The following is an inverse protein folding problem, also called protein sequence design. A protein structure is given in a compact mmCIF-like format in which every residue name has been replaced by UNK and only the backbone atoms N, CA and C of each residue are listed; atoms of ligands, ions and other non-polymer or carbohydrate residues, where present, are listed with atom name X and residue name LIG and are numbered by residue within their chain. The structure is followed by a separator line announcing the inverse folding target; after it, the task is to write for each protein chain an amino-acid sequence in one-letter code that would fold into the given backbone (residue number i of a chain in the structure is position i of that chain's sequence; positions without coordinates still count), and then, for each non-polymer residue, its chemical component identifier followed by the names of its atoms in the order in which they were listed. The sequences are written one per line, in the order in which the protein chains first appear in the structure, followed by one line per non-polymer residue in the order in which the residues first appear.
data_IF_439011152912
#
_entry.id   IF_439011152912
#
_cell.length_a   1.000
_cell.length_b   1.000
_cell.length_c   1.000
_cell.angle_alpha   90.00
_cell.angle_beta   90.00
_cell.angle_gamma   90.00
#
_symmetry.space_group_name_H-M   'P 1'
#
loop_
_entity.id
_entity.type
_entity.pdbx_description
1 polymer ?
#
# COMPACT_ATOMS: atom_id res chain seq x y z
N UNK A 1 -3.76 19.72 -6.69
CA UNK A 1 -2.81 19.72 -5.94
C UNK A 1 -2.41 18.08 -6.44
N UNK A 2 -2.82 17.04 -6.67
CA UNK A 2 -2.05 15.92 -6.99
C UNK A 2 -0.92 15.92 -8.06
N UNK A 3 -1.44 16.92 -9.33
CA UNK A 3 -0.26 17.08 -10.20
C UNK A 3 1.24 17.62 -9.33
N UNK A 4 0.76 18.45 -8.23
CA UNK A 4 1.84 19.18 -7.70
C UNK A 4 2.65 18.35 -7.02
N UNK A 5 1.88 17.39 -6.31
CA UNK A 5 2.37 16.04 -5.15
C UNK A 5 3.62 14.70 -6.25
N UNK A 6 2.96 14.61 -7.62
CA UNK A 6 3.85 14.29 -8.30
C UNK A 6 4.82 14.62 -8.83
N UNK A 7 4.82 15.84 -9.23
CA UNK A 7 5.69 16.74 -10.04
C UNK A 7 6.66 16.74 -8.65
N UNK A 8 6.93 17.05 -7.74
CA UNK A 8 6.84 16.95 -6.61
C UNK A 8 8.38 15.62 -6.06
N UNK A 9 7.53 14.52 -5.99
CA UNK A 9 7.85 13.32 -5.72
C UNK A 9 9.20 13.12 -7.35
N UNK A 10 8.48 13.42 -8.65
CA UNK A 10 9.57 12.33 -9.75
C UNK A 10 10.90 13.43 -9.67
N UNK A 11 11.05 15.04 -8.96
CA UNK A 11 12.29 15.38 -8.40
C UNK A 11 12.61 14.65 -7.41
N UNK A 12 12.28 14.13 -6.60
CA UNK A 12 13.51 13.27 -5.93
C UNK A 12 13.60 11.55 -6.35
N UNK A 13 14.78 11.44 -6.38
CA UNK A 13 15.47 10.09 -6.30
C UNK A 13 15.33 9.22 -5.17
N UNK A 14 14.99 7.91 -5.34
CA UNK A 14 14.97 7.23 -4.47
C UNK A 14 13.66 6.82 -3.59
N UNK A 15 12.78 7.40 -4.62
CA UNK A 15 11.10 7.29 -3.82
C UNK A 15 10.72 6.04 -4.17
N UNK A 16 10.39 5.20 -2.92
CA UNK A 16 9.71 3.74 -2.89
C UNK A 16 7.78 4.02 -2.40
N UNK A 17 7.03 3.99 -2.79
CA UNK A 17 5.83 3.73 -2.35
C UNK A 17 5.33 1.91 -1.98
N UNK A 18 4.41 2.44 -1.14
CA UNK A 18 4.40 1.49 -0.28
C UNK A 18 3.45 1.15 0.26
N UNK A 19 2.44 -0.09 -0.08
CA UNK A 19 0.87 -0.11 0.25
C UNK A 19 0.27 -1.54 0.72
N UNK A 20 -0.34 -1.47 1.76
CA UNK A 20 -0.95 -3.00 2.17
C UNK A 20 -1.51 -3.28 1.89
N UNK A 21 -2.49 -2.98 0.20
CA UNK A 21 -3.57 -3.23 0.26
C UNK A 21 -3.77 -2.93 -1.71
N UNK A 22 -3.95 -3.72 -2.28
CA UNK A 22 -4.25 -3.48 -3.74
C UNK A 22 -4.87 -4.49 -4.15
N UNK A 23 -6.29 -3.34 -4.93
CA UNK A 23 -6.88 -4.36 -6.16
C UNK A 23 -6.65 -4.18 -7.58
N UNK A 24 -5.13 -4.21 -7.87
CA UNK A 24 -4.65 -4.26 -9.23
C UNK A 24 -5.25 -5.88 -9.49
N UNK A 25 -5.86 -5.83 -10.93
CA UNK A 25 -5.85 -7.53 -11.27
C UNK A 25 -5.22 -7.52 -12.85
N UNK A 26 -4.13 -7.09 -12.99
CA UNK A 26 -3.48 -6.52 -13.66
C UNK A 26 -2.95 -7.97 -14.68
N UNK A 27 -2.09 -8.41 -13.51
CA UNK A 27 -1.13 -9.46 -13.23
C UNK A 27 -1.65 -10.93 -14.11
N UNK A 28 -2.98 -11.54 -13.79
CA UNK A 28 -4.21 -12.35 -13.53
C UNK A 28 -5.11 -12.48 -14.66
N UNK A 29 -5.73 -11.19 -15.35
CA UNK A 29 -6.59 -11.02 -15.70
C UNK A 29 -7.06 -11.68 -17.19
N UNK A 30 -5.71 -12.12 -17.66
CA UNK A 30 -5.39 -13.36 -18.98
C UNK A 30 -6.17 -14.94 -18.53
N UNK A 31 -5.86 -14.70 -17.09
CA UNK A 31 -6.44 -16.13 -16.67
C UNK A 31 -7.97 -15.88 -16.35
N UNK A 32 -8.45 -14.92 -16.60
CA UNK A 32 -9.85 -15.23 -15.78
C UNK A 32 -9.91 -14.88 -14.30
N UNK A 33 -9.12 -14.06 -13.50
CA UNK A 33 -9.12 -13.86 -12.47
C UNK A 33 -10.02 -12.75 -11.73
N UNK A 34 -10.89 -12.63 -11.01
CA UNK A 34 -12.10 -12.07 -10.11
C UNK A 34 -11.42 -11.41 -9.39
N UNK A 35 -10.55 -12.08 -8.35
CA UNK A 35 -9.92 -11.09 -7.50
C UNK A 35 -8.84 -10.33 -7.84
N UNK A 36 -8.53 -9.64 -6.19
CA UNK A 36 -7.34 -8.76 -7.06
C UNK A 36 -5.83 -9.77 -6.76
N UNK A 37 -4.45 -9.24 -7.72
CA UNK A 37 -3.80 -10.00 -7.66
C UNK A 37 -3.15 -10.03 -6.45
N UNK A 38 -2.56 -9.47 -5.79
CA UNK A 38 -2.17 -9.69 -4.30
C UNK A 38 -3.08 -10.39 -3.54
N UNK A 39 -4.23 -11.04 -3.85
CA UNK A 39 -4.99 -12.31 -2.97
C UNK A 39 -4.31 -13.55 -3.50
N UNK A 40 -4.11 -13.67 -5.29
CA UNK A 40 -3.14 -15.58 -5.80
C UNK A 40 -2.48 -14.77 -5.34
N UNK A 41 -1.48 -13.91 -5.47
CA UNK A 41 0.16 -14.27 -4.49
C UNK A 41 0.11 -14.36 -3.15
N UNK A 42 -1.08 -14.56 -2.16
CA UNK A 42 -0.92 -14.28 -0.56
C UNK A 42 -0.99 -15.98 -0.56
N UNK A 43 -1.86 -16.64 -1.50
CA UNK A 43 -1.86 -17.78 -1.24
C UNK A 43 -1.00 -19.13 -2.39
N UNK A 44 -0.40 -17.91 -3.34
CA UNK A 44 0.58 -19.73 -3.67
C UNK A 44 1.68 -19.74 -2.89
N UNK A 45 2.32 -18.91 -1.92
CA UNK A 45 3.27 -19.40 -1.05
C UNK A 45 2.91 -18.44 0.35
N UNK A 46 3.51 -18.91 1.57
CA UNK A 46 3.94 -18.20 2.83
C UNK A 46 5.03 -17.77 3.10
N UNK A 47 6.28 -18.29 2.15
CA UNK A 47 7.88 -17.84 1.89
C UNK A 47 7.90 -16.45 1.68
N UNK A 48 8.89 -15.87 1.97
CA UNK A 48 9.90 -14.86 1.82
C UNK A 48 9.73 -14.52 0.77
N UNK A 49 9.61 -13.25 -0.20
CA UNK A 49 10.11 -13.04 -1.58
C UNK A 49 9.02 -12.39 -2.04
N UNK A 50 9.66 -12.12 -3.49
CA UNK A 50 8.78 -10.77 -3.99
C UNK A 50 8.31 -11.72 -5.47
N UNK A 51 7.28 -10.75 -6.15
CA UNK A 51 6.71 -11.57 -7.49
C UNK A 51 7.44 -11.23 -8.99
N UNK A 52 7.44 -11.25 -10.10
CA UNK A 52 7.24 -11.06 -11.30
C UNK A 52 7.57 -9.40 -10.89
N UNK A 53 8.31 -8.76 -11.64
CA UNK A 53 8.15 -7.17 -11.78
C UNK A 53 7.21 -6.81 -12.71
N UNK A 54 6.66 -5.84 -12.65
CA UNK A 54 5.37 -5.18 -13.55
C UNK A 54 5.69 -3.93 -13.37
N UNK A 55 5.39 -3.98 -15.11
CA UNK A 55 5.15 -2.12 -15.71
C UNK A 55 4.36 -1.83 -16.38
N UNK A 56 3.57 -0.63 -15.35
CA UNK A 56 2.53 -0.13 -15.75
C UNK A 56 2.83 1.43 -16.13
N UNK A 57 2.62 2.09 -16.98
CA UNK A 57 2.38 3.55 -17.72
C UNK A 57 0.95 3.85 -17.43
N UNK A 58 0.98 4.98 -16.16
CA UNK A 58 0.36 5.04 -15.76
C UNK A 58 0.35 7.29 -15.34
N UNK A 59 -0.75 7.68 -15.92
CA UNK A 59 -0.55 9.32 -15.91
C UNK A 59 -0.20 9.89 -17.65
N UNK A 60 -0.45 9.02 -18.10
CA UNK A 60 0.05 9.57 -19.62
C UNK A 60 1.25 8.54 -20.31
N UNK A 61 1.75 8.80 -21.35
CA UNK A 61 2.99 7.86 -21.57
C UNK A 61 4.38 8.46 -20.94
N UNK A 62 4.11 9.12 -19.89
CA UNK A 62 5.51 9.55 -19.97
C UNK A 62 5.82 9.14 -18.54
N UNK A 63 5.10 8.30 -18.08
CA UNK A 63 5.72 7.81 -16.38
C UNK A 63 4.85 6.56 -16.58
N UNK A 64 6.04 5.40 -15.75
CA UNK A 64 6.49 4.45 -15.93
C UNK A 64 6.47 4.09 -14.29
N UNK A 65 5.73 2.94 -14.18
CA UNK A 65 5.72 2.30 -12.82
C UNK A 65 5.85 0.78 -12.57
N UNK A 66 7.48 0.73 -12.09
CA UNK A 66 7.97 -0.90 -12.03
C UNK A 66 7.19 -1.10 -10.33
N UNK A 67 6.88 -2.17 -10.49
CA UNK A 67 5.84 -3.02 -9.20
C UNK A 67 5.96 -4.19 -9.00
N UNK A 68 6.40 -4.45 -7.64
CA UNK A 68 6.14 -6.03 -6.85
C UNK A 68 5.37 -6.08 -5.99
N UNK A 69 4.49 -7.64 -5.51
CA UNK A 69 4.07 -7.81 -4.14
C UNK A 69 4.99 -8.45 -3.68
N UNK A 70 5.12 -8.16 -2.47
CA UNK A 70 6.56 -8.91 -1.50
C UNK A 70 5.80 -9.19 -0.51
N UNK A 71 7.01 -10.63 0.29
CA UNK A 71 6.70 -11.34 1.72
C UNK A 71 8.04 -10.93 2.20
N UNK A 72 7.94 -9.99 3.41
CA UNK A 72 9.63 -9.48 3.96
C UNK A 72 9.49 -10.54 4.90
N UNK A 73 9.03 -10.95 5.03
CA UNK A 73 8.41 -12.33 7.08
C UNK A 73 7.29 -13.25 6.60
N UNK A 74 7.94 -14.88 6.78
CA UNK A 74 7.52 -15.73 6.47
C UNK A 74 5.89 -15.97 6.84
N UNK A 75 4.57 -16.11 6.32
CA UNK A 75 3.43 -16.15 6.71
C UNK A 75 2.65 -14.52 7.11
N UNK A 76 3.54 -13.32 6.98
CA UNK A 76 3.18 -12.69 7.22
C UNK A 76 2.28 -12.06 5.65
N UNK A 77 1.66 -10.63 5.92
CA UNK A 77 0.79 -10.10 5.00
C UNK A 77 2.19 -9.89 3.29
N UNK A 78 1.62 -9.74 2.29
CA UNK A 78 2.45 -9.09 1.26
C UNK A 78 1.85 -7.46 1.21
N UNK A 79 3.29 -6.77 1.23
CA UNK A 79 3.04 -5.60 0.79
C UNK A 79 3.25 -5.25 -0.88
N UNK A 80 2.60 -4.15 -1.60
CA UNK A 80 3.04 -4.10 -2.91
C UNK A 80 4.17 -2.96 -2.36
N UNK A 81 5.20 -3.05 -3.38
CA UNK A 81 6.16 -1.79 -3.45
C UNK A 81 5.91 -1.36 -5.37
N UNK A 82 6.22 -0.05 -5.46
CA UNK A 82 6.04 0.95 -6.26
C UNK A 82 7.12 1.89 -6.74
N UNK A 83 8.16 1.38 -7.40
CA UNK A 83 9.09 2.37 -7.62
C UNK A 83 8.60 3.31 -9.33
N UNK A 84 8.52 4.66 -9.20
CA UNK A 84 9.06 5.55 -10.02
C UNK A 84 10.09 5.13 -11.39
N UNK A 85 10.08 4.96 -12.66
CA UNK A 85 10.48 4.51 -13.78
C UNK A 85 10.85 2.94 -14.60
N UNK A 86 11.20 2.65 -15.14
CA UNK A 86 11.10 1.30 -15.94
C UNK A 86 12.73 0.61 -15.79
N UNK A 87 13.19 -0.06 -16.00
CA UNK A 87 14.06 -0.78 -16.43
C UNK A 87 15.04 -1.52 -14.99
N UNK A 88 14.21 -1.71 -14.03
CA UNK A 88 14.62 -2.11 -12.74
C UNK A 88 14.82 -3.88 -13.20
N UNK A 89 15.36 -4.44 -12.37
CA UNK A 89 15.74 -5.81 -12.15
C UNK A 89 15.22 -6.56 -10.37
N UNK A 90 15.81 -7.73 -10.93
CA UNK A 90 15.70 -8.53 -9.47
C UNK A 90 16.97 -7.87 -8.47
N UNK A 91 17.51 -7.71 -8.76
CA UNK A 91 18.58 -6.79 -7.97
C UNK A 91 18.70 -5.91 -7.50
N UNK A 92 17.77 -4.62 -8.15
CA UNK A 92 17.39 -3.50 -7.48
C UNK A 92 16.46 -4.22 -6.27
N UNK A 93 15.49 -4.42 -6.61
CA UNK A 93 14.19 -5.08 -5.67
C UNK A 93 14.82 -5.46 -4.85
N UNK A 94 15.56 -6.30 -4.69
CA UNK A 94 16.37 -7.53 -3.35
C UNK A 94 17.09 -6.03 -2.74
N UNK A 95 18.13 -5.63 -3.17
CA UNK A 95 18.49 -4.60 -2.52
C UNK A 95 17.52 -3.18 -1.72
N UNK A 96 16.36 -2.27 -2.57
CA UNK A 96 15.60 -2.21 -1.66
C UNK A 96 14.70 -2.73 -0.53
N UNK A 97 13.83 -4.05 -1.15
CA UNK A 97 13.74 -4.70 -0.17
C UNK A 97 14.11 -5.56 1.25
N UNK A 98 15.41 -5.53 1.01
CA UNK A 98 16.58 -5.26 1.97
C UNK A 98 16.61 -4.15 2.93
N UNK A 99 16.81 -3.18 2.52
CA UNK A 99 16.59 -1.88 3.26
C UNK A 99 15.44 -1.84 4.02
N UNK A 100 14.42 -2.27 3.39
CA UNK A 100 12.83 -2.22 3.71
C UNK A 100 12.92 -3.17 4.84
N UNK A 101 13.13 -4.15 4.63
CA UNK A 101 13.09 -5.23 6.22
C UNK A 101 13.77 -5.16 7.52
N UNK A 102 15.13 -4.49 6.98
CA UNK A 102 16.24 -4.01 8.29
C UNK A 102 15.38 -2.64 9.05
N UNK A 103 13.98 -1.76 8.32
CA UNK A 103 13.68 -1.24 9.14
C UNK A 103 12.42 -1.50 9.34
N UNK A 104 11.74 -2.92 9.51
CA UNK A 104 10.40 -3.07 9.25
C UNK A 104 10.11 -3.75 10.52
N UNK A 105 9.09 -4.07 11.17
CA UNK A 105 8.49 -4.81 12.39
C UNK A 105 7.18 -5.73 12.33
N UNK A 106 7.19 -6.71 12.52
CA UNK A 106 6.28 -7.96 11.91
C UNK A 106 5.89 -7.44 10.33
N UNK A 107 7.28 -7.87 9.61
CA UNK A 107 7.16 -8.01 8.12
C UNK A 107 5.97 -6.41 7.49
N UNK A 108 6.17 -5.23 8.26
CA UNK A 108 5.94 -3.43 7.78
C UNK A 108 6.51 -2.42 8.54
N UNK A 109 6.89 -1.74 7.64
CA UNK A 109 7.79 -0.32 7.79
C UNK A 109 7.43 0.33 8.72
N UNK A 110 8.63 0.14 10.12
CA UNK A 110 7.98 0.64 11.22
C UNK A 110 7.84 2.56 11.44
N UNK A 111 8.49 2.73 10.55
CA UNK A 111 8.27 4.37 9.68
C UNK A 111 6.89 4.73 9.75
N UNK A 112 6.21 3.62 8.73
CA UNK A 112 4.89 3.74 8.48
C UNK A 112 3.96 3.48 9.12
N UNK A 113 4.32 2.38 9.98
CA UNK A 113 3.36 1.92 11.50
C UNK A 113 3.21 2.89 12.14
N UNK A 114 4.17 3.61 12.40
CA UNK A 114 4.28 5.02 13.07
C UNK A 114 3.38 6.50 12.62
N UNK A 115 3.32 6.24 11.34
CA UNK A 115 2.85 7.56 10.67
C UNK A 115 0.89 6.70 10.63
N UNK A 116 0.99 6.06 10.72
CA UNK A 116 -0.40 5.39 10.35
C UNK A 116 -1.35 5.22 11.92
N UNK A 117 -0.64 5.05 12.62
CA UNK A 117 -1.09 5.34 13.96
C UNK A 117 -1.41 6.44 14.45
N UNK A 118 -0.16 7.74 14.12
CA UNK A 118 -0.73 8.98 14.55
C UNK A 118 -1.67 9.84 13.65
N UNK A 119 -1.65 9.31 12.59
CA UNK A 119 -3.25 10.04 11.68
C UNK A 119 -4.20 8.65 11.56
N UNK A 120 -4.42 8.23 12.61
CA UNK A 120 -5.55 7.43 12.07
C UNK A 120 -6.48 7.99 13.58
N UNK A 121 -7.68 7.94 12.87
CA UNK A 121 -9.07 8.81 13.73
C UNK A 121 -9.47 7.74 14.30
N UNK A 122 -9.72 7.67 15.24
CA UNK A 122 -10.86 6.48 16.05
C UNK A 122 -12.16 6.66 15.76
N UNK A 123 -13.13 5.61 15.99
CA UNK A 123 -14.24 6.11 16.48
C UNK A 123 -14.62 6.55 17.39
N UNK A 124 -13.58 6.42 18.52
CA UNK A 124 -13.60 7.02 19.59
C UNK A 124 -13.79 8.98 19.68
N UNK A 125 -12.20 8.79 18.60
CA UNK A 125 -12.16 10.63 18.53
C UNK A 125 -13.68 11.11 17.08
N UNK A 126 -14.13 10.04 16.26
CA UNK A 126 -15.34 10.74 15.78
C UNK A 126 -16.41 11.15 17.09
N UNK A 127 -16.69 9.92 17.62
CA UNK A 127 -17.67 10.53 18.75
C UNK A 127 -17.78 11.52 19.61
N UNK A 128 -16.09 11.89 19.80
CA UNK A 128 -16.04 12.49 20.99
C UNK A 128 -15.92 14.21 19.94
N UNK A 129 -15.39 14.20 18.58
CA UNK A 129 -15.67 15.41 17.41
C UNK A 129 -17.14 15.27 17.58
N UNK A 130 -18.28 14.63 17.14
CA UNK A 130 -20.03 14.54 17.33
C UNK A 130 -20.04 15.14 18.30
N UNK A 131 -19.78 14.76 19.16
CA UNK A 131 -20.25 15.30 20.70
C UNK A 131 -19.66 16.83 20.91
N UNK A 132 -18.99 17.27 20.26
CA UNK A 132 -18.33 18.60 20.54
C UNK A 132 -18.88 19.29 19.57
N UNK A 133 -19.97 19.23 18.30
CA UNK A 133 -20.46 19.70 17.24
C UNK A 133 -22.44 19.86 17.66
N UNK A 134 -22.35 18.91 18.60
CA UNK A 134 -23.68 18.67 19.35
C UNK A 134 -24.45 17.29 18.16
N UNK A 135 -23.61 16.74 17.49
CA UNK A 135 -24.36 16.05 16.41
C UNK A 135 -24.40 14.22 17.24
N UNK A 136 -24.05 13.89 17.97
CA UNK A 136 -24.06 12.90 18.92
C UNK A 136 -25.92 12.71 19.83
N UNK A 137 -26.66 13.56 19.68
CA UNK A 137 -27.80 14.01 19.92
C UNK A 137 -29.08 14.24 18.82
N UNK A 138 -28.57 13.93 17.47
CA UNK A 138 -29.46 13.90 16.64
C UNK A 138 -30.65 12.42 16.48
N UNK A 139 -31.76 12.71 16.26
CA UNK A 139 -32.55 11.67 16.17
C UNK A 139 -32.26 10.81 15.03
N UNK A 140 -31.83 9.60 15.21
CA UNK A 140 -31.63 9.05 14.17
C UNK A 140 -29.60 8.00 14.13
N UNK A 141 -29.23 8.66 15.50
CA UNK A 141 -27.95 8.36 15.45
C UNK A 141 -27.89 6.67 15.85
N UNK A 142 -27.31 6.15 15.46
CA UNK A 142 -26.62 4.59 15.88
C UNK A 142 -27.21 4.20 17.10
N UNK A 143 -26.62 4.82 18.73
CA UNK A 143 -26.84 4.53 19.70
C UNK A 143 -28.52 4.63 20.38
N UNK A 144 -29.44 5.31 19.26
CA UNK A 144 -30.70 5.08 19.95
C UNK A 144 -31.64 3.95 19.26
N UNK A 145 -30.74 3.48 18.49
CA UNK A 145 -31.59 1.87 17.55
C UNK A 145 -30.88 0.64 18.70
N UNK A 146 -30.08 0.30 19.23
CA UNK A 146 -29.44 -0.24 20.71
C UNK A 146 -30.19 -0.15 21.27
#
# INVERSE_FOLDING_TARGET
LANSLVNTITKKNNVVFISKTSNTKKQFENLGAIAGDIFYYNHATASPGFSKIHEDSKFGSDMVISSVFARLVESLPLIKIELLGSGYDNDDFKLILNKILKNSVGGYPYALKLAHNNCKISNKDLAKLASIHGLSNEIGSREILE
#
